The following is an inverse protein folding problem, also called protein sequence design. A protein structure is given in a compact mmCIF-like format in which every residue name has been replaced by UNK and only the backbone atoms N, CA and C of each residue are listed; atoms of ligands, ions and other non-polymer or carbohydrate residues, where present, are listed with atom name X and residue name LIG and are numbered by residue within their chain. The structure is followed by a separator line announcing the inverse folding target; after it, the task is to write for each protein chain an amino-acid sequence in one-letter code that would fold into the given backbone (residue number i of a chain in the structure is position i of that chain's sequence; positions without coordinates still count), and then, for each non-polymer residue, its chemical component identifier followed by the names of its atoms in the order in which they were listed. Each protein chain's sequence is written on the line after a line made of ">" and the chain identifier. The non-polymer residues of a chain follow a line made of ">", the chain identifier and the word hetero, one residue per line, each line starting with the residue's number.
data_IF_067116742236
#
_entry.id   IF_067116742236
#
_cell.length_a   1.000
_cell.length_b   1.000
_cell.length_c   1.000
_cell.angle_alpha   90.00
_cell.angle_beta   90.00
_cell.angle_gamma   90.00
#
_symmetry.space_group_name_H-M   'P 1'
#
loop_
_entity.id
_entity.type
_entity.pdbx_description
1 polymer ?
#
# COMPACT_ATOMS: atom_id res chain seq x y z
N UNK A 1 -38.31 37.94 -1.36
CA UNK A 1 -37.25 38.14 -1.05
C UNK A 1 -36.86 36.54 -0.76
N UNK A 2 -35.67 36.28 -1.59
CA UNK A 2 -35.49 34.45 -1.38
C UNK A 2 -34.88 34.44 -0.86
N UNK A 3 -35.04 33.17 0.13
CA UNK A 3 -34.15 32.67 1.17
C UNK A 3 -33.33 31.72 0.52
N UNK A 4 -32.06 31.83 0.88
CA UNK A 4 -30.82 31.42 -0.12
C UNK A 4 -31.06 29.59 1.30
N UNK A 5 -31.20 28.96 1.22
CA UNK A 5 -30.69 27.54 1.77
C UNK A 5 -28.88 27.57 1.60
N UNK A 6 -28.06 27.75 2.46
CA UNK A 6 -26.52 27.37 2.19
C UNK A 6 -26.12 25.89 2.42
N UNK A 7 -26.78 25.30 1.41
CA UNK A 7 -25.79 23.76 1.42
C UNK A 7 -24.59 23.77 1.23
N UNK A 8 -23.96 23.79 2.11
CA UNK A 8 -22.51 23.43 2.60
C UNK A 8 -22.22 22.06 1.84
N UNK A 9 -21.96 21.64 0.73
CA UNK A 9 -21.67 20.45 0.54
C UNK A 9 -20.05 20.43 1.03
N UNK A 10 -19.86 19.86 2.60
CA UNK A 10 -19.08 19.55 2.82
C UNK A 10 -18.95 18.36 2.07
N UNK A 11 -17.88 18.47 0.91
CA UNK A 11 -17.17 17.24 -0.17
C UNK A 11 -16.32 17.00 1.18
N UNK A 12 -16.79 15.66 1.92
CA UNK A 12 -15.97 14.95 2.09
C UNK A 12 -14.84 13.82 1.12
N UNK A 13 -13.95 14.83 0.77
CA UNK A 13 -12.45 14.45 0.31
C UNK A 13 -12.31 13.56 1.59
N UNK A 14 -12.37 12.11 1.78
CA UNK A 14 -11.81 11.40 2.58
C UNK A 14 -10.43 11.87 2.69
N UNK A 15 -10.34 12.54 4.17
CA UNK A 15 -8.73 12.34 4.09
C UNK A 15 -7.68 11.21 3.50
N UNK A 16 -7.07 11.51 2.67
CA UNK A 16 -6.32 10.46 1.98
C UNK A 16 -5.07 10.76 2.73
N UNK A 17 -4.91 10.03 3.98
CA UNK A 17 -4.00 10.18 4.69
C UNK A 17 -2.48 10.08 4.18
N UNK A 18 -1.83 11.21 3.43
CA UNK A 18 -0.81 11.69 2.56
C UNK A 18 0.16 10.25 3.56
N UNK A 19 0.50 8.89 2.82
CA UNK A 19 1.29 8.24 3.42
C UNK A 19 2.79 8.18 3.43
N UNK A 20 3.08 9.64 3.25
CA UNK A 20 4.74 10.00 3.58
C UNK A 20 4.50 10.86 4.77
N UNK A 21 3.39 10.87 5.24
CA UNK A 21 3.26 11.84 6.86
C UNK A 21 3.79 11.01 7.80
N UNK A 22 3.77 9.90 7.44
CA UNK A 22 3.82 8.08 8.56
C UNK A 22 5.64 8.38 9.18
N UNK A 23 5.57 8.30 10.04
CA UNK A 23 7.26 7.64 10.27
C UNK A 23 7.88 6.78 9.40
N UNK A 24 9.12 7.20 8.60
CA UNK A 24 9.69 6.62 7.74
C UNK A 24 9.59 5.03 7.70
N UNK A 25 9.57 4.71 9.07
CA UNK A 25 9.23 3.02 9.29
C UNK A 25 8.10 2.06 9.02
N UNK A 26 6.82 3.10 8.93
CA UNK A 26 5.28 2.86 8.65
C UNK A 26 4.77 3.68 7.13
N UNK A 27 4.26 2.48 6.30
CA UNK A 27 3.40 2.86 4.90
C UNK A 27 1.75 2.99 5.62
N UNK A 28 0.93 4.00 4.69
CA UNK A 28 -0.48 2.65 4.05
C UNK A 28 -0.55 2.96 2.65
N UNK A 29 -0.77 1.23 2.40
CA UNK A 29 -0.58 1.28 0.85
C UNK A 29 -1.96 0.58 0.14
N UNK A 30 -2.37 0.97 -0.64
CA UNK A 30 -3.47 0.86 -1.55
C UNK A 30 -3.53 0.87 -2.97
N UNK A 31 -4.17 -0.17 -3.79
CA UNK A 31 -4.01 -0.42 -5.04
C UNK A 31 -3.92 0.88 -5.98
N UNK A 32 -3.84 1.60 -5.84
CA UNK A 32 -3.25 2.71 -6.72
C UNK A 32 -1.11 2.88 -6.63
N UNK A 33 -0.74 2.90 -5.14
CA UNK A 33 0.38 2.45 -5.00
C UNK A 33 0.99 1.25 -5.36
N UNK A 34 0.16 0.22 -5.52
CA UNK A 34 0.89 -0.97 -5.86
C UNK A 34 0.50 -1.16 -7.46
N UNK A 35 2.12 -1.55 -8.00
CA UNK A 35 2.36 -1.51 -9.71
C UNK A 35 2.14 -3.35 -9.89
N UNK A 36 2.78 -3.55 -8.85
CA UNK A 36 2.69 -5.38 -9.17
C UNK A 36 3.17 -5.87 -7.86
N UNK A 37 2.72 -7.05 -7.86
CA UNK A 37 2.61 -8.01 -6.63
C UNK A 37 3.76 -9.66 -7.10
N UNK A 38 4.91 -9.81 -6.62
CA UNK A 38 6.01 -10.66 -7.32
C UNK A 38 6.62 -11.88 -6.07
N UNK A 39 6.06 -12.66 -6.74
CA UNK A 39 7.05 -14.02 -6.01
C UNK A 39 8.72 -13.91 -6.52
N UNK A 40 9.85 -13.77 -5.65
CA UNK A 40 10.77 -13.72 -6.38
C UNK A 40 11.63 -14.80 -5.33
N UNK A 41 12.63 -15.23 -6.27
CA UNK A 41 13.01 -16.52 -5.54
C UNK A 41 14.63 -15.82 -5.77
N UNK A 42 15.06 -16.06 -4.26
CA UNK A 42 16.56 -15.57 -4.49
C UNK A 42 17.38 -17.14 -3.84
N UNK A 43 18.74 -16.94 -3.47
CA UNK A 43 19.64 -18.11 -3.62
C UNK A 43 19.01 -17.93 -1.25
N UNK A 44 18.76 -19.34 -1.17
CA UNK A 44 18.53 -19.81 0.07
C UNK A 44 17.18 -18.60 0.65
N UNK A 45 16.39 -17.98 -0.02
CA UNK A 45 15.23 -17.17 0.18
C UNK A 45 14.34 -16.92 -0.37
N UNK A 46 13.09 -16.96 0.04
CA UNK A 46 11.21 -16.98 -1.09
C UNK A 46 11.13 -15.15 0.06
N UNK A 47 10.27 -14.68 -1.00
CA UNK A 47 10.07 -13.43 -1.04
C UNK A 47 8.64 -12.62 -1.77
N UNK A 48 7.40 -12.15 -0.96
CA UNK A 48 7.00 -11.33 -2.12
C UNK A 48 6.88 -9.77 -2.14
N UNK A 49 7.33 -9.62 -2.78
CA UNK A 49 7.77 -7.98 -3.00
C UNK A 49 6.69 -7.48 -4.14
N UNK A 50 6.24 -5.69 -3.35
CA UNK A 50 5.07 -5.11 -3.45
C UNK A 50 6.40 -4.09 -4.69
N UNK A 51 5.91 -3.96 -6.11
CA UNK A 51 6.59 -3.08 -6.44
C UNK A 51 5.34 -1.66 -6.37
N UNK A 52 5.92 -0.59 -5.91
CA UNK A 52 5.47 0.65 -5.81
C UNK A 52 5.55 1.39 -6.86
N UNK A 53 4.72 2.46 -7.38
CA UNK A 53 4.23 3.18 -8.36
C UNK A 53 4.27 4.89 -7.19
N UNK A 54 5.31 5.27 -7.74
CA UNK A 54 5.67 6.77 -7.56
C UNK A 54 4.40 7.90 -8.47
N UNK A 55 3.45 7.25 -8.25
CA UNK A 55 2.68 9.04 -8.84
C UNK A 55 2.53 10.26 -7.41
N UNK A 56 3.24 11.14 -7.80
CA UNK A 56 3.09 12.39 -8.17
C UNK A 56 2.41 12.85 -7.15
N UNK A 57 2.89 14.00 -5.98
CA UNK A 57 3.57 15.36 -6.86
C UNK A 57 4.81 15.46 -6.97
N UNK A 58 5.45 14.43 -6.41
CA UNK A 58 7.47 14.40 -5.82
C UNK A 58 8.16 13.27 -6.16
N UNK A 59 9.05 13.71 -7.39
CA UNK A 59 9.92 13.18 -7.75
C UNK A 59 9.79 12.18 -9.10
N UNK A 60 9.60 12.18 -10.10
CA UNK A 60 9.85 11.62 -12.03
C UNK A 60 11.13 11.04 -11.60
N UNK A 61 12.08 11.66 -10.85
CA UNK A 61 13.60 10.67 -10.70
C UNK A 61 13.51 9.61 -9.71
N UNK A 62 12.89 9.06 -8.85
CA UNK A 62 13.31 8.23 -8.26
C UNK A 62 12.77 6.76 -8.40
N UNK A 63 13.75 5.47 -8.12
CA UNK A 63 13.23 4.47 -8.73
C UNK A 63 12.12 4.18 -8.00
N UNK A 64 11.15 2.96 -8.68
CA UNK A 64 10.39 2.13 -7.76
C UNK A 64 10.75 1.49 -6.62
N UNK A 65 10.54 1.39 -5.50
CA UNK A 65 10.96 1.47 -4.31
C UNK A 65 10.46 0.19 -3.88
N UNK A 66 10.72 -1.26 -3.88
CA UNK A 66 10.25 -2.21 -3.75
C UNK A 66 10.13 -2.28 -2.12
N UNK A 67 9.30 -2.89 -1.80
CA UNK A 67 8.82 -3.17 -0.56
C UNK A 67 9.08 -5.06 -0.20
N UNK A 68 9.20 -5.53 0.48
CA UNK A 68 9.13 -7.08 0.33
C UNK A 68 9.10 -7.94 1.72
N UNK A 69 8.17 -8.47 1.26
CA UNK A 69 7.99 -9.90 3.08
C UNK A 69 8.97 -11.26 2.57
N UNK A 70 9.23 -11.59 3.67
CA UNK A 70 10.14 -12.90 3.86
C UNK A 70 9.14 -14.08 3.78
N UNK A 71 9.06 -14.88 3.00
CA UNK A 71 7.75 -15.88 3.07
C UNK A 71 8.60 -17.51 2.90
N UNK A 72 8.40 -18.57 3.62
CA UNK A 72 9.21 -19.39 3.68
C UNK A 72 9.49 -20.69 2.34
N UNK A 73 8.44 -20.40 1.45
CA UNK A 73 8.26 -21.30 0.41
C UNK A 73 7.54 -20.49 -0.50
N UNK A 74 7.68 -21.22 -1.83
CA UNK A 74 7.24 -20.31 -2.91
C UNK A 74 5.38 -20.88 -2.68
N UNK A 75 4.79 -21.87 -2.36
CA UNK A 75 3.56 -22.14 -1.93
C UNK A 75 3.11 -20.62 -0.97
N UNK A 76 3.87 -20.66 0.49
CA UNK A 76 3.24 -19.78 0.43
C UNK A 76 3.63 -18.03 0.67
N UNK A 77 4.15 -18.13 -0.32
CA UNK A 77 4.39 -16.84 -1.27
C UNK A 77 3.52 -16.71 -2.41
N UNK A 78 2.78 -17.42 -2.94
CA UNK A 78 1.82 -17.26 -4.21
C UNK A 78 0.76 -16.92 -2.93
N UNK A 79 0.32 -18.02 -1.88
CA UNK A 79 -1.08 -17.89 -0.74
C UNK A 79 -0.81 -16.26 -0.43
N UNK A 80 0.16 -15.64 -0.21
CA UNK A 80 0.55 -14.35 0.37
C UNK A 80 0.03 -13.45 -0.70
N UNK A 81 0.91 -13.72 -2.24
CA UNK A 81 0.58 -12.64 -3.07
C UNK A 81 -1.21 -12.72 -3.37
N UNK A 82 -1.65 -13.55 -3.63
CA UNK A 82 -3.17 -13.83 -4.27
C UNK A 82 -3.82 -13.12 -3.42
N UNK A 83 -3.69 -13.49 -1.80
CA UNK A 83 -4.58 -12.89 -0.53
C UNK A 83 -4.26 -11.48 -0.37
N UNK A 84 -3.06 -10.49 -0.73
CA UNK A 84 -2.77 -9.05 -0.93
C UNK A 84 -3.32 -8.41 -2.31
N UNK A 85 -3.28 -9.45 -3.54
CA UNK A 85 -3.95 -8.75 -4.35
C UNK A 85 -5.36 -8.72 -4.48
N UNK A 86 -6.22 -9.86 -3.69
CA UNK A 86 -8.05 -9.71 -3.16
C UNK A 86 -8.07 -8.62 -2.63
N UNK A 87 -7.07 -8.37 -1.61
CA UNK A 87 -7.59 -7.75 -0.51
C UNK A 87 -7.21 -5.90 -1.34
N UNK A 88 -6.39 -6.04 -1.69
CA UNK A 88 -5.82 -4.48 -2.50
C UNK A 88 -7.13 -4.25 -3.64
N UNK A 89 -7.84 -5.10 -4.11
CA UNK A 89 -8.28 -5.18 -5.45
C UNK A 89 -9.89 -4.42 -4.93
N UNK A 90 -10.28 -5.14 -3.85
CA UNK A 90 -11.33 -4.74 -2.66
C UNK A 90 -11.28 -3.03 -2.45
N UNK A 91 -10.39 -2.23 -2.99
CA UNK A 91 -10.27 -0.81 -2.31
C UNK A 91 -9.53 -0.93 -0.64
N UNK A 92 -9.46 -1.46 -0.28
CA UNK A 92 -8.87 -1.44 0.98
C UNK A 92 -7.23 -1.30 1.47
N UNK A 93 -7.21 -0.18 1.88
CA UNK A 93 -5.45 -0.52 2.70
C UNK A 93 -4.66 -1.14 3.37
N UNK A 94 -3.67 -1.57 3.04
CA UNK A 94 -2.21 -2.02 3.66
C UNK A 94 -1.77 -1.50 3.99
N UNK A 95 -1.60 -1.65 5.84
CA UNK A 95 -0.62 -0.58 6.45
C UNK A 95 0.17 -1.82 7.00
N UNK A 96 1.69 -0.72 6.56
CA UNK A 96 3.30 -1.86 6.56
C UNK A 96 3.80 -1.65 7.42
N UNK A 97 4.73 -1.93 8.57
CA UNK A 97 6.09 -1.27 9.30
C UNK A 97 7.12 -2.74 8.41
N UNK A 98 7.72 -1.63 8.43
CA UNK A 98 9.56 -1.68 7.68
C UNK A 98 10.63 -1.43 8.72
N UNK A 99 11.46 -2.55 8.14
CA UNK A 99 13.03 -2.08 8.25
C UNK A 99 13.91 -1.89 7.16
N UNK A 100 14.22 -1.21 6.58
CA UNK A 100 14.83 -0.55 5.41
C UNK A 100 13.36 -0.99 4.32
N UNK A 101 13.75 -1.77 3.64
CA UNK A 101 12.70 -2.52 2.40
C UNK A 101 12.01 -3.84 2.98
N UNK A 102 12.31 -4.45 4.00
CA UNK A 102 11.72 -5.55 4.49
C UNK A 102 10.75 -4.94 5.57
N UNK A 103 8.98 -5.62 4.39
CA UNK A 103 8.26 -5.50 5.08
C UNK A 103 8.18 -6.32 6.94
N UNK A 104 8.39 -6.27 8.16
CA UNK A 104 8.50 -6.86 8.84
C UNK A 104 6.87 -7.30 9.77
N UNK A 105 6.20 -6.18 9.57
CA UNK A 105 4.80 -6.49 9.97
C UNK A 105 3.16 -5.65 8.82
N UNK A 106 2.54 -6.27 8.55
CA UNK A 106 1.47 -5.64 7.83
C UNK A 106 0.27 -5.92 8.40
N UNK A 107 -1.10 -5.38 8.19
CA UNK A 107 -2.08 -5.10 8.85
C UNK A 107 -3.11 -4.91 7.49
N UNK A 108 -4.13 -5.80 7.43
CA UNK A 108 -5.39 -6.00 6.69
C UNK A 108 -6.60 -5.64 7.21
N UNK A 109 -6.68 -4.05 7.72
CA UNK A 109 -7.61 -3.91 8.11
C UNK A 109 -8.83 -3.07 7.59
N UNK A 110 -9.93 -3.02 7.01
CA UNK A 110 -10.67 -2.78 6.22
C UNK A 110 -11.57 -1.09 6.80
N UNK A 111 -10.90 -1.37 8.14
CA UNK A 111 -11.46 0.24 8.48
C UNK A 111 -10.22 1.50 8.15
N UNK A 112 -9.15 1.09 7.72
CA UNK A 112 -8.08 1.99 7.35
C UNK A 112 -8.50 2.75 6.02
N UNK A 113 -9.00 3.81 5.98
CA UNK A 113 -9.82 5.31 5.24
C UNK A 113 -8.00 5.88 4.55
#
# INVERSE_FOLDING_TARGET
>A
MLAGLLVSNTSQFAEVTNPWNLPITERILNRKHILHIILETRPGEYRVTLLINERFPYNYKSKSAPFFVRVRDAKAGLELAEKLDKYLDRGYNLRVLLNGSEIIEYELDESIK
#
